data_IF_720350760483
#
_entry.id   IF_720350760483
#
_cell.length_a   1.000
_cell.length_b   1.000
_cell.length_c   1.000
_cell.angle_alpha   90.00
_cell.angle_beta   90.00
_cell.angle_gamma   90.00
#
_symmetry.space_group_name_H-M   'P 1'
#
loop_
_entity.id
_entity.type
_entity.pdbx_description
1 polymer ?
#
# COMPACT_ATOMS: atom_id res chain seq x y z
N UNK A 1 -18.21 14.43 -28.61
CA UNK A 1 -17.20 14.04 -27.47
C UNK A 1 -16.45 12.66 -27.08
N UNK A 2 -15.00 12.78 -27.19
CA UNK A 2 -14.76 11.46 -27.07
C UNK A 2 -14.98 10.92 -25.70
N UNK A 3 -15.07 9.46 -25.65
CA UNK A 3 -15.34 8.79 -24.28
C UNK A 3 -14.87 7.85 -24.28
N UNK A 4 -13.63 7.78 -23.09
CA UNK A 4 -12.75 6.16 -22.63
C UNK A 4 -13.42 4.92 -22.89
N UNK A 5 -14.97 5.09 -23.05
CA UNK A 5 -15.26 4.02 -23.00
C UNK A 5 -15.49 3.34 -24.50
N UNK A 6 -14.79 4.25 -25.76
CA UNK A 6 -15.03 4.13 -27.50
C UNK A 6 -13.41 3.19 -27.30
N UNK A 7 -12.68 3.84 -26.32
CA UNK A 7 -10.83 3.42 -26.84
C UNK A 7 -11.21 1.72 -26.84
N UNK A 8 -9.44 1.16 -27.74
CA UNK A 8 -9.11 -0.22 -27.27
C UNK A 8 -8.81 -0.76 -26.37
N UNK A 9 -9.07 -1.62 -26.00
CA UNK A 9 -8.93 -2.30 -24.93
C UNK A 9 -7.22 -2.18 -24.29
N UNK A 10 -6.22 -2.53 -25.53
CA UNK A 10 -4.77 -2.45 -24.95
C UNK A 10 -4.50 -0.97 -24.60
N UNK A 11 -5.02 0.27 -24.87
CA UNK A 11 -4.39 1.44 -25.15
C UNK A 11 -5.27 1.58 -23.62
N UNK A 12 -6.52 1.22 -23.42
CA UNK A 12 -6.95 1.56 -22.07
C UNK A 12 -6.70 0.79 -20.86
N UNK A 13 -5.81 -0.52 -21.26
CA UNK A 13 -5.07 -0.95 -20.08
C UNK A 13 -3.69 -0.20 -19.83
N UNK A 14 -3.08 0.46 -21.03
CA UNK A 14 -1.62 1.00 -20.83
C UNK A 14 -2.14 2.34 -19.79
N UNK A 15 -3.38 3.28 -20.28
CA UNK A 15 -3.41 4.32 -19.19
C UNK A 15 -4.01 3.72 -18.02
N UNK A 16 -4.57 2.70 -17.32
CA UNK A 16 -4.86 1.70 -16.16
C UNK A 16 -3.24 1.63 -15.67
N UNK A 17 -2.28 1.12 -16.48
CA UNK A 17 -1.12 0.87 -15.99
C UNK A 17 -0.48 2.31 -15.48
N UNK A 18 -0.88 3.27 -15.86
CA UNK A 18 -0.02 4.50 -14.80
C UNK A 18 -0.69 5.15 -13.49
N UNK A 19 -2.37 4.48 -13.31
CA UNK A 19 -3.16 4.55 -12.31
C UNK A 19 -1.78 3.87 -11.14
N UNK A 20 -1.99 4.61 -9.82
CA UNK A 20 -2.02 3.76 -8.45
C UNK A 20 -2.69 2.69 -7.93
N UNK A 21 -2.39 1.41 -7.74
CA UNK A 21 -2.79 0.25 -7.44
C UNK A 21 -3.90 0.08 -6.51
N UNK A 22 -3.88 1.12 -5.31
CA UNK A 22 -4.94 1.33 -4.70
C UNK A 22 -6.73 2.07 -5.68
N UNK A 23 -6.13 2.84 -6.09
CA UNK A 23 -6.80 3.20 -7.14
C UNK A 23 -7.29 2.70 -8.03
N UNK A 24 -6.87 1.71 -8.87
CA UNK A 24 -7.03 0.78 -9.74
C UNK A 24 -8.32 -0.20 -9.38
N UNK A 25 -7.99 -0.84 -7.55
CA UNK A 25 -9.12 -1.63 -6.79
C UNK A 25 -10.08 -0.44 -6.52
N UNK A 26 -10.48 0.41 -5.70
CA UNK A 26 -11.05 1.31 -5.14
C UNK A 26 -11.83 1.95 -6.27
N UNK A 27 -11.24 2.61 -7.15
CA UNK A 27 -11.87 3.81 -8.08
C UNK A 27 -12.12 3.16 -9.31
N UNK A 28 -11.16 2.73 -10.16
CA UNK A 28 -11.42 2.51 -11.77
C UNK A 28 -12.13 0.99 -11.79
N UNK A 29 -11.68 0.12 -10.43
CA UNK A 29 -13.20 -1.31 -11.00
C UNK A 29 -14.09 -1.35 -10.83
N UNK A 30 -14.98 -0.14 -10.16
CA UNK A 30 -16.57 0.09 -9.90
C UNK A 30 -16.73 0.79 -11.22
N UNK A 31 -16.20 1.48 -11.94
CA UNK A 31 -16.58 2.62 -13.07
C UNK A 31 -17.69 1.50 -14.32
N UNK A 32 -17.47 0.74 -14.48
CA UNK A 32 -18.32 -0.26 -15.14
C UNK A 32 -17.31 -1.50 -15.86
N UNK A 33 -18.27 -2.58 -15.86
CA UNK A 33 -17.93 -3.73 -16.04
C UNK A 33 -16.53 -4.11 -17.01
N UNK A 34 -16.78 -3.78 -18.28
CA UNK A 34 -15.36 -2.89 -19.00
C UNK A 34 -13.97 -3.18 -18.37
N UNK A 35 -14.22 -1.85 -17.63
CA UNK A 35 -12.76 -1.80 -16.70
C UNK A 35 -12.68 -2.68 -15.19
N UNK A 36 -13.42 -3.12 -15.41
CA UNK A 36 -13.90 -4.35 -13.85
C UNK A 36 -13.41 -5.26 -14.27
N UNK A 37 -13.56 -6.09 -15.95
CA UNK A 37 -12.66 -6.67 -16.15
C UNK A 37 -11.35 -6.90 -16.93
N UNK A 38 -10.61 -5.48 -17.22
CA UNK A 38 -9.48 -5.38 -17.55
C UNK A 38 -8.56 -4.98 -16.40
N UNK A 39 -9.46 -4.75 -15.12
CA UNK A 39 -8.54 -4.48 -14.14
C UNK A 39 -8.38 -5.75 -13.26
N UNK A 40 -9.06 -6.95 -13.62
CA UNK A 40 -8.89 -8.44 -13.18
C UNK A 40 -7.86 -9.07 -14.27
N UNK A 41 -7.27 -8.37 -15.08
CA UNK A 41 -6.59 -8.99 -16.12
C UNK A 41 -5.60 -9.15 -15.33
N UNK A 42 -4.56 -10.19 -15.41
CA UNK A 42 -3.10 -10.49 -14.85
C UNK A 42 -2.53 -9.73 -15.58
N UNK A 43 -2.68 -9.83 -16.99
CA UNK A 43 -1.63 -8.68 -17.53
C UNK A 43 -1.75 -7.36 -17.51
N UNK A 44 -2.22 -6.48 -16.64
CA UNK A 44 -1.89 -4.88 -16.17
C UNK A 44 -0.95 -4.94 -14.72
N UNK A 45 -1.20 -5.97 -13.93
CA UNK A 45 -0.78 -6.09 -12.92
C UNK A 45 0.66 -6.22 -13.61
N UNK A 46 0.94 -7.35 -13.88
CA UNK A 46 2.53 -7.76 -15.11
C UNK A 46 2.94 -6.18 -15.27
N UNK A 47 2.44 -5.35 -16.04
CA UNK A 47 2.51 -4.17 -16.55
C UNK A 47 3.27 -3.06 -15.87
N UNK A 48 2.07 -3.28 -14.30
CA UNK A 48 2.72 -2.36 -13.46
C UNK A 48 3.49 -2.55 -12.63
N UNK A 49 3.63 -4.37 -12.08
CA UNK A 49 4.62 -4.61 -11.80
C UNK A 49 6.23 -4.32 -12.58
N UNK A 50 6.19 -4.62 -14.12
CA UNK A 50 7.65 -4.25 -14.58
C UNK A 50 7.75 -2.60 -14.56
N UNK A 51 6.64 -1.71 -14.31
CA UNK A 51 6.95 -0.48 -14.57
C UNK A 51 7.82 0.65 -13.07
N UNK A 52 6.89 -0.46 -12.09
CA UNK A 52 7.22 0.07 -10.79
C UNK A 52 8.56 -0.48 -10.31
N UNK A 53 8.74 -1.74 -10.77
CA UNK A 53 10.16 -2.16 -10.38
C UNK A 53 11.43 -2.39 -11.20
N UNK A 54 10.87 -1.93 -12.30
CA UNK A 54 12.20 -1.26 -13.24
C UNK A 54 13.13 -1.12 -12.58
N UNK A 55 13.54 -0.65 -11.27
CA UNK A 55 14.65 0.33 -10.91
C UNK A 55 14.83 -0.90 -9.72
N UNK A 56 14.21 -2.07 -9.49
CA UNK A 56 14.66 -3.12 -8.24
C UNK A 56 15.01 -4.38 -9.15
N UNK A 57 15.98 -4.94 -9.06
CA UNK A 57 16.34 -6.11 -9.37
C UNK A 57 15.61 -6.97 -8.63
N UNK A 58 14.36 -7.45 -8.94
CA UNK A 58 13.42 -8.60 -7.86
C UNK A 58 13.35 -9.60 -9.44
N UNK A 59 14.19 -10.86 -8.26
CA UNK A 59 14.65 -11.62 -9.37
C UNK A 59 13.44 -12.54 -9.80
N UNK A 60 12.45 -12.43 -9.14
CA UNK A 60 11.31 -13.01 -9.71
C UNK A 60 10.06 -12.85 -9.38
N UNK A 61 9.68 -12.24 -10.56
CA UNK A 61 8.24 -12.14 -10.83
C UNK A 61 6.71 -13.04 -9.63
N UNK A 62 6.32 -12.70 -9.08
CA UNK A 62 5.16 -13.17 -7.91
C UNK A 62 3.90 -13.70 -8.82
N UNK A 63 3.80 -15.35 -8.81
CA UNK A 63 2.83 -15.30 -9.38
C UNK A 63 1.47 -14.77 -9.01
N UNK A 64 1.42 -13.92 -7.64
CA UNK A 64 0.00 -13.15 -7.36
C UNK A 64 0.37 -11.75 -7.15
N UNK A 65 0.82 -10.88 -8.36
CA UNK A 65 1.19 -9.68 -8.84
C UNK A 65 0.04 -8.73 -7.60
N UNK A 66 -1.11 -8.95 -7.65
CA UNK A 66 -1.94 -8.19 -6.77
C UNK A 66 -1.87 -8.68 -5.82
N UNK A 67 -1.96 -9.74 -5.54
CA UNK A 67 -1.74 -9.72 -3.74
C UNK A 67 -0.48 -9.68 -3.22
N UNK A 68 1.12 -9.64 -3.95
CA UNK A 68 2.04 -9.24 -3.55
C UNK A 68 2.53 -7.54 -3.52
N UNK A 69 1.59 -6.61 -4.34
CA UNK A 69 1.18 -5.20 -3.81
C UNK A 69 0.31 -5.01 -2.34
N UNK A 70 -0.67 -5.58 -2.42
CA UNK A 70 -1.75 -5.77 -1.28
C UNK A 70 -0.80 -6.07 0.07
N UNK A 71 -0.51 -7.09 -0.23
CA UNK A 71 0.40 -7.37 1.44
C UNK A 71 1.89 -6.31 1.27
N UNK A 72 2.41 -5.99 0.50
CA UNK A 72 3.59 -5.59 0.88
C UNK A 72 3.53 -4.30 1.28
N UNK A 73 2.34 -3.74 1.35
CA UNK A 73 1.85 -2.40 2.11
C UNK A 73 2.01 -3.08 3.40
N UNK A 74 1.48 -4.16 4.16
CA UNK A 74 1.97 -5.16 5.56
C UNK A 74 3.07 -5.80 5.67
N UNK A 75 4.04 -4.93 4.72
CA UNK A 75 5.95 -5.47 5.41
C UNK A 75 6.46 -4.81 5.85
N UNK A 76 6.06 -3.89 7.27
CA UNK A 76 6.00 -3.09 8.02
C UNK A 76 6.15 -3.63 9.28
N UNK A 77 6.81 -3.08 10.40
CA UNK A 77 5.95 -3.58 12.14
C UNK A 77 4.99 -3.46 12.36
N UNK A 78 4.10 -4.52 12.63
CA UNK A 78 2.61 -3.97 12.64
C UNK A 78 2.45 -4.41 14.61
N UNK A 79 3.33 -4.54 15.15
CA UNK A 79 3.67 -4.49 16.94
C UNK A 79 3.43 -2.93 16.91
N UNK A 80 2.64 -2.44 17.59
CA UNK A 80 2.81 -0.91 18.35
C UNK A 80 3.31 -1.39 19.34
N UNK A 81 4.97 -0.41 19.60
CA UNK A 81 6.10 -0.03 20.05
C UNK A 81 6.51 -1.15 20.42
N UNK A 82 7.45 -2.05 19.84
CA UNK A 82 7.92 -3.49 20.38
C UNK A 82 9.24 -2.92 20.91
N UNK A 83 9.74 -2.05 21.24
CA UNK A 83 11.26 -1.28 21.73
C UNK A 83 10.57 -0.22 23.40
N UNK A 84 9.27 -0.36 23.30
CA UNK A 84 8.75 0.60 24.67
C UNK A 84 9.22 1.88 24.81
N UNK A 85 9.42 2.59 23.46
CA UNK A 85 10.52 4.23 23.61
C UNK A 85 10.03 5.32 24.44
N UNK A 86 7.96 4.84 23.84
CA UNK A 86 7.06 6.12 24.07
C UNK A 86 6.37 6.23 25.75
N UNK A 87 6.69 4.97 26.39
CA UNK A 87 6.32 4.97 28.01
C UNK A 87 7.51 5.34 28.88
N UNK A 88 8.74 5.16 28.82
CA UNK A 88 9.84 5.53 29.21
C UNK A 88 9.79 6.91 30.10
N UNK A 89 9.50 7.89 29.61
CA UNK A 89 9.43 9.02 29.75
C UNK A 89 8.63 9.75 30.85
N UNK A 90 7.13 9.31 30.18
CA UNK A 90 6.01 8.98 31.52
C UNK A 90 6.02 8.46 32.50
N UNK A 91 6.36 7.18 32.54
CA UNK A 91 6.31 6.12 33.70
C UNK A 91 7.47 6.96 34.88
N UNK A 92 9.07 7.52 34.26
CA UNK A 92 10.00 8.02 34.78
C UNK A 92 9.58 9.45 35.28
N UNK A 93 9.50 10.55 34.48
CA UNK A 93 8.80 11.48 35.19
C UNK A 93 7.61 11.26 36.32
N UNK A 94 6.75 10.64 35.97
CA UNK A 94 5.64 10.27 37.42
C UNK A 94 6.56 9.88 38.79
N UNK A 95 7.39 9.09 38.12
CA UNK A 95 8.49 7.86 39.27
C UNK A 95 9.01 8.97 40.31
N UNK A 96 9.85 10.12 39.84
CA UNK A 96 10.68 10.89 39.85
C UNK A 96 9.65 11.85 40.59
N UNK A 97 8.36 12.19 40.23
CA UNK A 97 7.94 13.15 41.18
C UNK A 97 7.24 12.57 42.67
N UNK A 98 6.84 10.83 42.33
CA UNK A 98 6.81 10.41 43.40
C UNK A 98 8.48 10.47 44.37
N UNK A 99 8.81 10.23 44.04
CA UNK A 99 10.02 10.65 45.03
C UNK A 99 10.10 11.74 45.48
N UNK A 100 10.18 12.71 45.01
CA UNK A 100 9.78 14.10 45.34
C UNK A 100 9.06 14.17 46.43
N UNK A 101 7.37 14.15 46.04
CA UNK A 101 6.55 13.89 47.15
C UNK A 101 6.80 13.44 48.90
N UNK A 102 7.50 11.93 48.36
CA UNK A 102 7.90 11.13 49.85
C UNK A 102 9.03 11.92 50.41
N UNK A 103 9.50 12.96 49.90
CA UNK A 103 10.87 13.25 50.76
C UNK A 103 10.60 14.85 51.22
N UNK A 104 9.46 15.23 50.81
CA UNK A 104 8.90 16.45 51.91
C UNK A 104 7.60 16.20 52.85
N UNK A 105 7.76 15.10 53.41
CA UNK A 105 6.76 14.90 54.76
C UNK A 105 8.06 14.13 55.18
#
# INVERSE_FOLDING_TARGET
MASLCVLPDHLLLDILSLVPMGDLIRNCRPVCSRWRDLVDLPVLWQRLFRRKDSNKRVPVVPRDIKAYYILGRLEKNLIKNPFGEGKSLLIQEKYQQACLEQRGN
#
